data_IF_700537474701
#
_entry.id   IF_700537474701
#
_cell.length_a   1.000
_cell.length_b   1.000
_cell.length_c   1.000
_cell.angle_alpha   90.00
_cell.angle_beta   90.00
_cell.angle_gamma   90.00
#
_symmetry.space_group_name_H-M   'P 1'
#
loop_
_entity.id
_entity.type
_entity.pdbx_description
1 polymer ?
#
# COMPACT_ATOMS: atom_id res chain seq x y z
N UNK A 1 7.29 -14.15 -14.83
CA UNK A 1 6.89 -13.30 -15.46
C UNK A 1 8.70 -12.10 -15.80
N UNK A 2 8.28 -11.98 -17.15
CA UNK A 2 9.17 -10.77 -17.02
C UNK A 2 9.08 -8.82 -16.54
N UNK A 3 10.22 -8.54 -15.95
CA UNK A 3 10.08 -7.14 -15.87
C UNK A 3 10.96 -6.04 -17.07
N UNK A 4 10.33 -5.30 -17.11
CA UNK A 4 10.76 -4.54 -17.99
C UNK A 4 11.44 -3.25 -17.12
N UNK A 5 12.55 -2.86 -17.82
CA UNK A 5 13.47 -1.31 -17.02
C UNK A 5 12.37 -0.59 -16.51
N UNK A 6 11.23 -0.26 -17.37
CA UNK A 6 10.61 0.91 -17.45
C UNK A 6 10.08 0.66 -16.06
N UNK A 7 9.39 -0.56 -15.63
CA UNK A 7 8.61 -1.39 -14.65
C UNK A 7 9.62 -1.16 -13.45
N UNK A 8 11.03 -1.19 -13.80
CA UNK A 8 11.99 -1.32 -12.49
C UNK A 8 11.74 0.08 -11.89
N UNK A 9 12.22 1.25 -13.12
CA UNK A 9 12.27 2.62 -12.99
C UNK A 9 11.37 3.11 -11.78
N UNK A 10 9.74 2.51 -12.68
CA UNK A 10 8.53 2.86 -11.62
C UNK A 10 8.35 2.79 -10.30
N UNK A 11 8.56 1.35 -10.27
CA UNK A 11 8.57 0.95 -9.34
C UNK A 11 9.55 1.38 -7.88
N UNK A 12 10.86 1.63 -8.23
CA UNK A 12 12.10 2.61 -7.91
C UNK A 12 11.41 4.05 -7.20
N UNK A 13 10.71 4.63 -8.34
CA UNK A 13 10.23 5.95 -7.99
C UNK A 13 9.38 5.91 -7.04
N UNK A 14 8.49 5.02 -7.26
CA UNK A 14 6.91 4.96 -6.95
C UNK A 14 7.52 4.46 -5.11
N UNK A 15 8.47 3.73 -4.78
CA UNK A 15 8.85 3.44 -3.14
C UNK A 15 9.92 4.92 -2.73
N UNK A 16 10.63 5.45 -3.75
CA UNK A 16 10.94 6.69 -3.10
C UNK A 16 10.37 8.09 -3.10
N UNK A 17 9.07 8.21 -3.38
CA UNK A 17 7.88 9.19 -3.81
C UNK A 17 6.82 8.63 -1.99
N UNK A 18 7.20 7.31 -2.22
CA UNK A 18 6.33 7.00 -0.75
C UNK A 18 6.74 6.87 0.62
N UNK A 19 8.05 6.96 0.50
CA UNK A 19 8.54 7.51 1.76
C UNK A 19 8.76 8.93 1.90
N UNK A 20 8.74 10.06 0.92
CA UNK A 20 8.57 11.69 1.00
C UNK A 20 7.37 11.77 2.05
N UNK A 21 6.42 10.52 1.94
CA UNK A 21 5.31 11.29 2.71
C UNK A 21 5.40 11.12 4.17
N UNK A 22 5.76 12.29 4.68
CA UNK A 22 5.83 12.33 6.33
C UNK A 22 4.32 12.49 7.11
N UNK A 23 4.34 12.03 8.33
CA UNK A 23 2.71 11.84 8.45
C UNK A 23 1.63 10.87 8.62
N UNK A 24 2.13 10.25 7.23
CA UNK A 24 1.27 9.12 6.63
C UNK A 24 1.69 7.62 7.36
N UNK A 25 0.31 7.29 7.55
CA UNK A 25 0.22 5.71 7.48
C UNK A 25 -0.12 4.51 6.37
N UNK A 26 1.02 3.95 6.01
CA UNK A 26 0.70 3.35 4.81
C UNK A 26 -0.01 1.87 5.41
N UNK A 27 -1.06 1.65 4.60
CA UNK A 27 -2.29 0.31 5.00
C UNK A 27 -1.75 -0.86 4.14
N UNK A 28 -1.49 -2.12 4.62
CA UNK A 28 -1.51 -3.42 3.91
C UNK A 28 -2.42 -4.03 4.76
N UNK A 29 -2.29 -5.56 3.78
CA UNK A 29 -3.63 -6.08 4.27
C UNK A 29 -2.84 -7.25 5.26
N UNK A 30 -1.60 -7.62 5.15
CA UNK A 30 -0.57 -8.59 5.53
C UNK A 30 0.46 -8.33 5.92
N UNK A 31 1.39 -9.35 6.73
CA UNK A 31 2.46 -9.55 6.78
C UNK A 31 3.77 -9.05 5.76
N UNK A 32 2.87 -10.30 4.87
CA UNK A 32 3.88 -10.32 3.45
C UNK A 32 3.95 -9.01 2.49
N UNK A 33 2.92 -8.75 2.66
CA UNK A 33 2.45 -7.04 1.77
C UNK A 33 3.89 -6.14 2.54
N UNK A 34 3.92 -6.24 4.02
CA UNK A 34 4.64 -5.24 4.50
C UNK A 34 5.95 -5.73 4.17
N UNK A 35 6.12 -6.96 3.94
CA UNK A 35 7.70 -7.03 3.73
C UNK A 35 8.19 -7.07 2.54
N UNK A 36 7.27 -6.83 1.54
CA UNK A 36 7.64 -6.96 0.17
C UNK A 36 8.06 -5.32 0.17
N UNK A 37 6.94 -4.24 0.42
CA UNK A 37 7.13 -2.67 0.70
C UNK A 37 8.89 -2.55 1.12
N UNK A 38 9.78 -3.30 2.32
CA UNK A 38 10.21 -2.80 2.99
C UNK A 38 11.60 -3.26 2.18
N UNK A 39 11.41 -4.74 1.70
CA UNK A 39 12.84 -5.12 0.75
C UNK A 39 12.95 -3.98 -0.31
N UNK A 40 11.83 -3.50 -0.68
CA UNK A 40 11.60 -2.36 -2.25
C UNK A 40 12.53 -0.86 -1.25
N UNK A 41 12.78 -1.17 -0.46
CA UNK A 41 13.30 0.36 0.84
C UNK A 41 12.50 1.21 1.32
N UNK A 42 11.23 0.89 1.37
CA UNK A 42 10.26 1.76 2.12
C UNK A 42 10.38 2.08 3.51
N UNK A 43 10.45 2.91 4.19
CA UNK A 43 10.98 2.79 5.27
C UNK A 43 9.98 3.95 6.17
N UNK A 44 9.18 3.92 6.06
CA UNK A 44 8.29 4.61 7.09
C UNK A 44 7.21 4.07 7.20
N UNK A 45 5.89 4.24 8.21
CA UNK A 45 4.92 3.45 8.81
C UNK A 45 4.21 2.58 7.66
N UNK A 46 4.11 1.73 8.37
CA UNK A 46 3.34 0.62 7.93
C UNK A 46 2.57 -0.33 8.55
N UNK A 47 1.23 -0.43 8.50
CA UNK A 47 -0.03 -0.96 9.27
C UNK A 47 -0.47 -2.21 8.62
N UNK A 48 -1.10 -3.26 9.09
CA UNK A 48 -1.12 -4.26 8.44
C UNK A 48 -2.77 -4.23 8.83
N UNK A 49 -3.50 -4.60 8.54
CA UNK A 49 -5.05 -4.72 8.36
C UNK A 49 -5.71 -5.81 9.03
N UNK A 50 -4.75 -6.66 8.77
CA UNK A 50 -5.16 -8.20 9.58
C UNK A 50 -4.71 -8.43 11.17
N UNK A 51 -3.84 -7.35 11.47
CA UNK A 51 -3.46 -7.58 13.15
C UNK A 51 -4.26 -7.07 13.46
N UNK A 52 -5.60 -6.67 13.05
CA UNK A 52 -6.64 -5.99 13.80
C UNK A 52 -7.89 -6.86 14.13
N UNK A 53 -8.34 -6.80 15.19
CA UNK A 53 -9.80 -7.45 15.35
C UNK A 53 -11.34 -6.68 14.84
N UNK A 54 -10.84 -6.63 13.20
CA UNK A 54 -12.14 -6.01 12.29
C UNK A 54 -11.97 -4.34 12.50
N UNK A 55 -12.62 -3.98 11.29
CA UNK A 55 -12.72 -2.65 10.80
C UNK A 55 -12.76 -1.74 11.90
N UNK A 56 -13.87 -1.37 13.21
CA UNK A 56 -13.88 -1.00 13.97
C UNK A 56 -12.66 -0.04 14.80
N UNK A 57 -12.02 -1.59 15.19
CA UNK A 57 -10.98 -1.53 16.23
C UNK A 57 -9.75 -1.11 15.03
N UNK A 58 -9.69 -1.23 13.90
CA UNK A 58 -8.40 -0.45 12.92
C UNK A 58 -8.90 0.83 12.64
N UNK A 59 -10.23 1.30 12.47
CA UNK A 59 -10.77 2.62 12.28
C UNK A 59 -10.27 3.61 13.89
N UNK A 60 -10.11 3.23 14.91
CA UNK A 60 -9.94 3.64 16.15
C UNK A 60 -8.34 3.66 16.52
N UNK A 61 -7.82 3.14 16.15
CA UNK A 61 -6.11 2.72 16.19
C UNK A 61 -5.69 3.87 15.14
N UNK A 62 -6.35 4.30 14.35
CA UNK A 62 -5.65 5.05 12.99
C UNK A 62 -5.84 6.70 13.22
N UNK A 63 -7.03 7.05 14.29
CA UNK A 63 -7.30 8.35 14.46
C UNK A 63 -6.07 9.62 14.62
N UNK A 64 -4.93 9.14 15.26
CA UNK A 64 -4.18 9.96 15.58
C UNK A 64 -3.09 10.23 14.44
N UNK A 65 -3.36 9.89 13.02
CA UNK A 65 -2.70 9.75 11.90
C UNK A 65 -3.17 11.07 11.07
N UNK A 66 -2.49 11.95 10.15
CA UNK A 66 -2.77 12.70 9.28
C UNK A 66 -3.64 12.39 8.35
N UNK A 67 -3.06 11.35 7.62
CA UNK A 67 -3.14 10.57 6.29
C UNK A 67 -3.13 9.08 6.35
N UNK A 68 -3.90 8.50 5.39
CA UNK A 68 -3.87 6.87 5.49
C UNK A 68 -3.74 6.65 3.62
N UNK A 69 -2.30 6.19 3.52
CA UNK A 69 -2.04 5.64 2.47
C UNK A 69 -2.83 4.51 1.80
N UNK A 70 -4.00 3.86 1.56
CA UNK A 70 -4.59 2.40 1.12
C UNK A 70 -3.42 1.66 0.16
N UNK A 71 -3.06 0.96 0.07
CA UNK A 71 -2.24 0.14 -0.32
C UNK A 71 -2.96 -1.52 -0.40
N UNK A 72 -3.95 -1.78 -0.17
CA UNK A 72 -4.10 -2.68 -0.26
C UNK A 72 -4.41 -3.54 -1.90
N UNK A 73 -4.54 -4.64 -1.73
CA UNK A 73 -4.46 -5.70 -3.21
C UNK A 73 -5.05 -5.27 -4.44
N UNK A 74 -5.28 -5.24 -5.52
CA UNK A 74 -5.51 -4.70 -6.61
C UNK A 74 -6.70 -5.77 -6.72
N UNK A 75 -7.01 -7.03 -6.29
CA UNK A 75 -7.79 -7.64 -6.69
C UNK A 75 -9.49 -7.50 -6.02
N UNK A 76 -10.53 -8.60 -6.09
CA UNK A 76 -11.59 -7.68 -6.09
C UNK A 76 -11.90 -7.93 -4.29
N UNK A 77 -11.21 -8.94 -3.48
CA UNK A 77 -11.59 -8.75 -2.02
C UNK A 77 -10.18 -7.71 -1.32
N UNK A 78 -9.19 -6.98 -2.56
CA UNK A 78 -8.53 -5.73 -1.86
C UNK A 78 -9.60 -4.56 -1.87
N UNK A 79 -10.15 -4.26 -3.26
CA UNK A 79 -10.69 -3.53 -3.43
C UNK A 79 -12.34 -2.96 -2.52
N UNK A 80 -12.49 -4.30 -2.31
CA UNK A 80 -14.07 -4.41 -1.30
C UNK A 80 -13.51 -3.57 -0.37
N UNK A 81 -12.26 -4.21 0.41
CA UNK A 81 -11.52 -3.98 1.83
C UNK A 81 -11.53 -2.03 1.72
N UNK A 82 -11.09 -1.83 0.72
CA UNK A 82 -10.50 -0.30 0.13
C UNK A 82 -11.95 0.38 0.68
N UNK A 83 -13.15 -0.03 0.82
CA UNK A 83 -14.68 1.01 -0.15
C UNK A 83 -15.37 0.93 1.60
N UNK A 84 -14.86 -0.30 2.28
CA UNK A 84 -15.19 0.09 3.68
C UNK A 84 -14.39 0.68 4.57
N UNK A 85 -13.05 0.30 4.26
CA UNK A 85 -12.24 1.41 4.91
C UNK A 85 -12.63 2.95 4.62
N UNK A 86 -12.73 3.20 3.91
CA UNK A 86 -13.07 4.56 3.15
C UNK A 86 -14.44 5.08 3.64
N UNK A 87 -15.38 4.13 3.39
CA UNK A 87 -16.97 4.60 4.26
C UNK A 87 -16.64 4.47 5.90
N UNK A 88 -15.97 3.76 6.68
CA UNK A 88 -15.59 4.27 7.70
C UNK A 88 -14.80 5.43 8.59
N UNK A 89 -13.80 5.69 7.45
CA UNK A 89 -13.00 6.68 7.88
C UNK A 89 -12.99 7.78 7.04
N UNK A 90 -13.24 8.47 6.29
CA UNK A 90 -13.00 9.43 5.08
C UNK A 90 -13.51 10.68 5.78
N UNK A 91 -14.42 10.79 7.11
CA UNK A 91 -14.88 12.03 7.79
C UNK A 91 -14.00 11.92 8.64
N UNK A 92 -13.44 11.25 9.21
CA UNK A 92 -11.67 11.35 9.86
C UNK A 92 -10.76 12.16 9.97
N UNK A 93 -10.31 11.25 8.89
CA UNK A 93 -9.13 11.04 8.52
C UNK A 93 -8.31 11.25 7.10
N UNK A 94 -7.88 12.09 5.94
CA UNK A 94 -7.28 12.13 5.14
C UNK A 94 -6.89 10.96 4.05
N UNK A 95 -8.01 10.03 3.00
CA UNK A 95 -7.88 9.15 2.76
C UNK A 95 -7.17 8.73 0.92
N UNK A 96 -5.77 8.79 1.19
CA UNK A 96 -5.29 8.81 -0.22
C UNK A 96 -5.04 7.61 -1.06
N UNK A 97 -5.75 7.73 -2.20
CA UNK A 97 -5.61 6.62 -3.40
C UNK A 97 -4.60 6.74 -4.14
N UNK A 98 -3.76 7.66 -4.42
CA UNK A 98 -2.85 8.23 -5.29
C UNK A 98 -1.89 7.23 -5.70
N UNK A 99 -1.30 6.66 -4.62
CA UNK A 99 -0.26 5.52 -4.96
C UNK A 99 -1.04 4.48 -5.13
N UNK A 100 -2.14 3.88 -4.85
CA UNK A 100 -2.57 2.85 -5.62
C UNK A 100 -2.58 2.74 -6.82
N UNK A 101 -3.22 4.19 -7.53
CA UNK A 101 -3.76 4.49 -8.55
C UNK A 101 -2.25 4.77 -9.43
N UNK A 102 -0.91 4.79 -9.02
CA UNK A 102 0.43 5.04 -9.57
C UNK A 102 0.77 3.59 -9.75
N UNK A 103 0.32 2.74 -8.57
CA UNK A 103 0.81 1.04 -9.08
C UNK A 103 0.30 0.22 -9.95
N UNK A 104 -1.31 0.67 -9.96
CA UNK A 104 -2.13 -0.04 -11.04
C UNK A 104 -1.66 0.45 -12.22
N UNK A 105 -1.65 1.80 -12.56
CA UNK A 105 -1.00 2.10 -13.62
C UNK A 105 0.60 1.56 -14.31
N UNK A 106 1.85 1.25 -13.14
CA UNK A 106 3.04 0.67 -13.63
C UNK A 106 3.07 -0.43 -13.97
N UNK A 107 2.01 -1.35 -13.07
CA UNK A 107 2.13 -2.45 -12.83
C UNK A 107 0.95 -3.43 -14.12
N UNK A 108 0.13 -2.69 -14.88
CA UNK A 108 -1.15 -2.83 -15.96
C UNK A 108 -1.42 -4.22 -16.21
N UNK A 109 -2.08 -4.54 -14.33
CA UNK A 109 -2.75 -6.20 -14.61
C UNK A 109 -1.33 -7.12 -14.12
N UNK A 110 -0.75 -6.70 -14.53
CA UNK A 110 0.51 -7.96 -14.15
C UNK A 110 0.23 -8.45 -12.80
N UNK A 111 0.82 -7.39 -11.66
CA UNK A 111 0.80 -7.72 -9.83
C UNK A 111 -0.56 -7.17 -9.62
N UNK A 112 -1.20 -8.14 -9.35
CA UNK A 112 -2.75 -7.72 -8.13
C UNK A 112 -2.45 -7.86 -6.95
N UNK A 113 -1.20 -8.46 -5.98
CA UNK A 113 -1.08 -8.83 -4.58
C UNK A 113 0.40 -7.80 -4.37
N UNK A 114 0.67 -6.84 -3.07
CA UNK A 114 1.24 -5.92 -3.21
C UNK A 114 2.62 -6.95 -2.51
N UNK A 115 2.54 -8.37 -1.98
CA UNK A 115 4.00 -8.86 -1.64
C UNK A 115 4.30 -9.55 -2.82
N UNK A 116 3.50 -9.29 -4.02
CA UNK A 116 4.20 -9.68 -5.37
C UNK A 116 5.12 -8.60 -5.98
N UNK A 117 5.56 -7.53 -5.42
CA UNK A 117 6.20 -6.79 -5.91
C UNK A 117 7.67 -7.08 -5.38
N UNK A 118 7.77 -7.85 -4.13
CA UNK A 118 9.50 -8.37 -4.19
C UNK A 118 10.32 -8.66 -5.13
N UNK A 119 9.58 -9.20 -6.15
CA UNK A 119 10.36 -9.79 -7.31
C UNK A 119 10.67 -8.68 -8.16
N UNK A 120 10.68 -7.43 -8.06
CA UNK A 120 11.39 -5.77 -8.20
C UNK A 120 12.65 -5.64 -7.50
N UNK A 121 12.90 -6.12 -6.51
CA UNK A 121 13.78 -6.06 -5.93
C UNK A 121 15.28 -6.44 -6.40
N UNK A 122 16.18 -5.60 -6.64
CA UNK A 122 17.10 -5.15 -7.44
C UNK A 122 18.23 -6.27 -6.55
N UNK A 123 19.07 -7.10 -7.52
CA UNK A 123 19.91 -8.29 -7.34
C UNK A 123 21.28 -6.83 -6.95
N UNK A 124 21.77 -6.94 -5.78
CA UNK A 124 23.55 -6.17 -5.57
C UNK A 124 24.17 -6.66 -5.74
#
# INVERSE_FOLDING_TARGET
>A
MKMTTSEIDGIRNFIALLNSKKDSMVVVEGKRDSAALKKLGFSGMICEFHSFKGLVKFADSMDSYKRLILLLDLDRKGRYLTSKIISQLEHRIRIDLSFKRKLAMIMRGKIRHIEDLSMYESPE
#
